data_IF_039035424978
#
_entry.id   IF_039035424978
#
_cell.length_a   1.000
_cell.length_b   1.000
_cell.length_c   1.000
_cell.angle_alpha   90.00
_cell.angle_beta   90.00
_cell.angle_gamma   90.00
#
_symmetry.space_group_name_H-M   'P 1'
#
loop_
_entity.id
_entity.type
_entity.pdbx_description
1 polymer ?
#
# COMPACT_ATOMS: atom_id res chain seq x y z
N UNK A 1 -13.37 9.01 -10.82
CA UNK A 1 -13.22 7.96 -9.94
C UNK A 1 -11.85 8.36 -8.76
N UNK A 2 -11.65 8.52 -7.81
CA UNK A 2 -9.89 9.06 -7.70
C UNK A 2 -8.97 8.19 -7.17
N UNK A 3 -7.69 8.71 -7.95
CA UNK A 3 -6.35 7.75 -7.84
C UNK A 3 -5.70 8.81 -6.95
N UNK A 4 -5.35 7.82 -5.67
CA UNK A 4 -4.15 8.25 -4.83
C UNK A 4 -2.90 7.54 -4.83
N UNK A 5 -1.84 8.62 -4.93
CA UNK A 5 -0.36 8.75 -5.03
C UNK A 5 0.63 8.09 -4.03
N UNK A 6 0.97 7.18 -4.04
CA UNK A 6 2.15 7.05 -2.79
C UNK A 6 3.46 7.86 -3.32
N UNK A 7 4.30 8.95 -2.34
CA UNK A 7 5.07 9.42 -2.70
C UNK A 7 6.26 8.81 -2.91
N UNK A 8 7.15 8.92 -3.36
CA UNK A 8 8.08 8.02 -3.95
C UNK A 8 9.72 8.06 -2.69
N UNK A 9 9.06 8.93 -1.50
CA UNK A 9 10.01 8.50 -0.42
C UNK A 9 9.96 7.14 0.15
N UNK A 10 8.67 6.46 -0.24
CA UNK A 10 8.47 4.89 0.25
C UNK A 10 9.42 3.97 -0.21
N UNK A 11 9.86 4.49 -1.72
CA UNK A 11 11.80 3.46 -2.48
C UNK A 11 12.76 4.43 -1.39
N UNK A 12 12.35 5.05 -0.59
CA UNK A 12 13.77 5.35 0.54
C UNK A 12 13.76 4.54 1.64
N UNK A 13 12.22 4.17 2.17
CA UNK A 13 12.01 3.35 3.53
C UNK A 13 12.55 2.18 3.08
N UNK A 14 12.90 1.32 1.53
CA UNK A 14 13.11 -0.41 1.57
C UNK A 14 14.79 -0.30 0.95
N UNK A 15 15.55 1.02 1.34
CA UNK A 15 17.05 1.04 1.21
C UNK A 15 17.35 1.30 0.00
N UNK A 16 18.55 0.95 -0.18
CA UNK A 16 19.22 1.21 -1.62
C UNK A 16 19.49 -0.06 -2.24
N UNK A 17 17.88 -0.50 -2.10
CA UNK A 17 17.64 -1.97 -2.83
C UNK A 17 17.87 -1.50 -4.37
N UNK A 18 18.96 -2.04 -5.31
CA UNK A 18 18.83 -1.81 -6.93
C UNK A 18 17.45 -1.47 -7.53
N UNK A 19 17.54 -0.38 -8.42
CA UNK A 19 16.67 0.02 -8.97
C UNK A 19 15.45 -1.37 -9.43
N UNK A 20 16.05 -2.42 -10.17
CA UNK A 20 15.39 -3.59 -10.20
C UNK A 20 14.84 -4.34 -8.60
N UNK A 21 14.98 -4.14 -7.94
CA UNK A 21 14.34 -4.24 -6.71
C UNK A 21 13.27 -3.65 -5.87
N UNK A 22 13.57 -2.84 -6.28
CA UNK A 22 12.59 -1.79 -5.75
C UNK A 22 11.22 -1.69 -6.74
N UNK A 23 11.52 -1.88 -8.09
CA UNK A 23 10.13 -1.77 -9.03
C UNK A 23 9.73 -2.89 -9.05
N UNK A 24 10.47 -4.19 -8.25
CA UNK A 24 9.69 -5.51 -8.11
C UNK A 24 8.73 -5.35 -6.92
N UNK A 25 9.36 -4.88 -5.83
CA UNK A 25 8.77 -4.65 -4.49
C UNK A 25 7.23 -3.75 -4.86
N UNK A 26 7.44 -2.53 -5.29
CA UNK A 26 6.45 -1.80 -6.24
C UNK A 26 5.36 -2.36 -6.81
N UNK A 27 5.59 -3.03 -7.06
CA UNK A 27 4.18 -4.23 -8.59
C UNK A 27 3.86 -5.90 -7.20
N UNK A 28 4.62 -5.52 -6.57
CA UNK A 28 4.01 -6.65 -5.25
C UNK A 28 3.00 -5.89 -4.05
N UNK A 29 3.72 -4.96 -3.54
CA UNK A 29 2.33 -3.68 -3.01
C UNK A 29 1.28 -3.33 -3.99
N UNK A 30 1.41 -2.64 -5.34
CA UNK A 30 0.54 -2.63 -6.04
C UNK A 30 -0.46 -3.92 -6.31
N UNK A 31 -0.11 -4.96 -6.32
CA UNK A 31 -0.92 -6.22 -6.42
C UNK A 31 -1.77 -6.88 -5.22
N UNK A 32 -0.91 -6.38 -4.08
CA UNK A 32 -1.29 -6.56 -2.60
C UNK A 32 -2.88 -5.38 -2.23
N UNK A 33 -2.38 -4.14 -2.61
CA UNK A 33 -3.63 -3.08 -2.67
C UNK A 33 -4.52 -3.07 -3.52
N UNK A 34 -4.37 -4.14 -4.80
CA UNK A 34 -5.67 -4.10 -5.65
C UNK A 34 -6.41 -5.44 -5.01
N UNK A 35 -5.99 -6.09 -4.16
CA UNK A 35 -6.53 -7.47 -4.13
C UNK A 35 -7.06 -6.70 -3.06
N UNK A 36 -6.78 -6.07 -1.77
CA UNK A 36 -7.63 -5.69 -0.68
C UNK A 36 -8.08 -4.33 -1.21
N UNK A 37 -8.09 -3.33 -2.12
CA UNK A 37 -9.29 -2.73 -2.48
C UNK A 37 -10.32 -3.40 -3.01
N UNK A 38 -10.24 -4.41 -3.74
CA UNK A 38 -11.17 -5.19 -4.46
C UNK A 38 -12.15 -6.17 -3.31
N UNK A 39 -11.18 -6.44 -2.18
CA UNK A 39 -11.73 -7.51 -1.49
C UNK A 39 -12.61 -6.63 -0.39
N UNK A 40 -11.91 -5.04 0.12
CA UNK A 40 -12.33 -4.53 1.23
C UNK A 40 -13.34 -3.36 1.04
N UNK A 41 -13.26 -3.28 -0.17
CA UNK A 41 -13.73 -2.16 -0.61
C UNK A 41 -15.68 -1.46 0.12
N UNK A 42 -15.50 -0.27 0.77
CA UNK A 42 -16.85 -0.46 1.58
C UNK A 42 -16.86 -1.16 2.67
N UNK A 43 -15.90 -1.57 3.29
CA UNK A 43 -15.46 -2.41 4.44
C UNK A 43 -15.08 -0.70 5.94
N UNK A 44 -14.83 -0.63 6.62
CA UNK A 44 -15.01 -0.26 7.49
C UNK A 44 -13.25 -0.40 8.12
N UNK A 45 -12.57 0.73 7.89
CA UNK A 45 -11.06 0.80 8.29
C UNK A 45 -10.53 0.33 9.39
N UNK A 46 -11.41 -0.29 10.45
CA UNK A 46 -10.63 -0.98 11.71
C UNK A 46 -10.17 -2.56 11.22
N UNK A 47 -11.14 -3.25 10.43
CA UNK A 47 -11.42 -4.34 9.59
C UNK A 47 -10.15 -4.59 8.28
N UNK A 48 -9.46 -3.58 7.60
CA UNK A 48 -9.58 -3.42 6.97
C UNK A 48 -7.26 -3.15 7.57
N UNK A 49 -7.27 -1.86 8.80
CA UNK A 49 -6.21 -2.06 9.09
C UNK A 49 -5.50 -3.27 9.43
N UNK A 50 -5.71 -4.14 9.86
CA UNK A 50 -4.86 -5.53 10.53
C UNK A 50 -4.79 -6.83 9.65
N UNK A 51 -5.64 -6.48 8.26
CA UNK A 51 -5.22 -7.21 7.21
C UNK A 51 -4.15 -6.20 5.99
N UNK A 52 -4.48 -5.25 6.48
CA UNK A 52 -3.44 -4.45 5.42
C UNK A 52 -1.79 -4.51 6.33
N UNK A 53 -1.85 -4.28 7.33
CA UNK A 53 -0.52 -4.70 8.33
C UNK A 53 0.06 -6.37 8.18
N UNK A 54 -0.96 -6.70 8.00
CA UNK A 54 -0.31 -8.43 7.51
C UNK A 54 0.27 -8.40 6.79
N UNK A 55 -0.45 -8.28 5.92
CA UNK A 55 0.17 -7.96 3.95
C UNK A 55 1.41 -7.65 4.13
N UNK A 56 1.53 -6.16 4.51
CA UNK A 56 2.66 -5.20 4.22
C UNK A 56 3.64 -5.71 5.31
N UNK A 57 3.64 -6.38 6.15
CA UNK A 57 4.34 -7.03 6.85
C UNK A 57 5.19 -8.50 5.82
N UNK A 58 4.26 -8.85 5.37
CA UNK A 58 4.77 -10.22 4.35
C UNK A 58 5.88 -9.60 3.25
N UNK A 59 5.87 -8.57 2.54
CA UNK A 59 6.60 -8.04 1.17
C UNK A 59 7.64 -7.70 2.46
N UNK A 60 7.68 -7.16 3.52
CA UNK A 60 9.39 -7.02 4.22
C UNK A 60 8.94 -5.51 4.25
N UNK A 61 8.14 -4.64 3.99
CA UNK A 61 7.94 -3.38 4.30
C UNK A 61 7.23 -3.09 5.96
N UNK A 62 8.40 -1.63 6.42
CA UNK A 62 7.76 -0.85 7.99
C UNK A 62 6.70 -0.08 6.99
N UNK A 63 5.25 -0.67 7.65
CA UNK A 63 4.54 1.32 7.57
C UNK A 63 4.16 1.49 9.05
N UNK A 64 3.87 3.03 9.00
CA UNK A 64 3.56 3.63 10.41
C UNK A 64 2.03 3.73 10.54
N UNK A 65 1.35 3.72 12.11
CA UNK A 65 0.22 3.55 12.09
C UNK A 65 -0.47 4.79 11.56
N UNK A 66 -0.18 6.08 10.92
CA UNK A 66 -0.74 6.97 10.29
C UNK A 66 -1.15 6.84 8.61
N UNK A 67 -0.23 5.99 8.47
CA UNK A 67 -0.05 5.53 6.88
C UNK A 67 -0.73 4.11 6.79
N UNK A 68 -0.60 3.38 7.76
CA UNK A 68 -1.45 2.12 7.35
C UNK A 68 -3.09 2.45 7.89
N UNK A 69 -3.75 3.28 8.63
CA UNK A 69 -4.89 4.49 8.61
C UNK A 69 -5.02 5.20 7.67
N UNK A 70 -4.40 5.78 7.05
CA UNK A 70 -4.51 6.74 5.22
C UNK A 70 -5.20 5.43 4.33
N UNK A 71 -4.04 4.49 4.42
CA UNK A 71 -3.94 3.41 3.02
C UNK A 71 -5.71 2.83 3.28
N UNK A 72 -6.13 2.51 4.41
CA UNK A 72 -6.90 1.95 5.29
C UNK A 72 -8.59 2.78 4.61
N UNK A 73 -8.47 3.78 4.98
CA UNK A 73 -9.10 4.80 4.74
C UNK A 73 -9.94 4.89 3.09
N UNK A 74 -8.47 5.15 2.71
CA UNK A 74 -8.57 5.01 0.87
C UNK A 74 -9.57 4.26 0.26
N UNK A 75 -8.81 2.81 0.88
CA UNK A 75 -9.51 0.88 0.62
C UNK A 75 -10.92 1.18 0.56
N UNK A 76 -11.75 1.26 1.50
CA UNK A 76 -12.83 1.87 2.75
C UNK A 76 -13.21 2.99 0.98
N UNK A 77 -12.91 3.61 1.19
CA UNK A 77 -13.80 4.93 0.14
C UNK A 77 -13.55 4.22 -1.18
N UNK A 78 -12.76 3.24 -1.41
CA UNK A 78 -12.95 2.90 -2.52
C UNK A 78 -12.02 3.42 -3.85
N UNK A 79 -11.05 4.17 -3.26
CA UNK A 79 -10.06 5.32 -3.99
C UNK A 79 -8.52 4.26 -4.12
N UNK A 80 -8.74 4.15 -5.59
CA UNK A 80 -7.19 3.26 -5.97
C UNK A 80 -5.88 4.12 -5.26
N UNK A 81 -5.55 2.73 -5.11
CA UNK A 81 -4.13 3.66 -4.15
C UNK A 81 -2.89 2.73 -4.98
N UNK A 82 -2.21 4.27 -6.13
CA UNK A 82 -0.90 3.59 -6.89
C UNK A 82 0.21 4.06 -5.89
N UNK A 83 1.11 2.83 -6.41
CA UNK A 83 2.43 2.86 -6.05
C UNK A 83 3.25 3.76 -6.82
N UNK A 84 4.10 4.55 -7.05
CA UNK A 84 4.68 5.11 -8.38
C UNK A 84 6.03 4.76 -7.85
N UNK A 85 7.16 4.48 -8.59
CA UNK A 85 8.63 4.17 -8.53
C UNK A 85 8.71 5.34 -10.01
N UNK A 86 9.94 6.41 -9.54
CA UNK A 86 9.89 7.34 -10.42
C UNK A 86 10.57 6.95 -11.65
#
# INVERSE_FOLDING_TARGET
>A
MAIFKINPDWEKQLGRAAERAVKSMASDYQTMLDTLAKRYKGRPVSEIKPALQREWKKIGGSITDPELTQYASHISEGIRIQMKTK
#
